data_IF_067954372014
#
_entry.id   IF_067954372014
#
_cell.length_a   1.000
_cell.length_b   1.000
_cell.length_c   1.000
_cell.angle_alpha   90.00
_cell.angle_beta   90.00
_cell.angle_gamma   90.00
#
_symmetry.space_group_name_H-M   'P 1'
#
loop_
_entity.id
_entity.type
_entity.pdbx_description
1 polymer ?
#
# COMPACT_ATOMS: atom_id res chain seq x y z
N UNK A 1 -29.39 -5.91 4.12
CA UNK A 1 -28.86 -5.48 3.09
C UNK A 1 -28.00 -4.22 2.74
N UNK A 2 -26.62 -4.07 3.17
CA UNK A 2 -25.97 -3.03 2.88
C UNK A 2 -25.31 -4.03 1.16
N UNK A 3 -26.30 -3.16 0.11
CA UNK A 3 -25.73 -3.77 -0.85
C UNK A 3 -24.16 -2.90 -1.21
N UNK A 4 -23.27 -4.03 -1.59
CA UNK A 4 -21.72 -3.78 -1.35
C UNK A 4 -21.64 -3.13 -2.78
N UNK A 5 -22.32 -2.25 -3.25
CA UNK A 5 -21.68 -1.51 -4.83
C UNK A 5 -20.47 -1.02 -4.84
N UNK A 6 -20.15 -0.25 -3.39
CA UNK A 6 -19.02 0.17 -3.04
C UNK A 6 -17.34 -0.73 -3.38
N UNK A 7 -17.89 -2.01 -3.08
CA UNK A 7 -16.93 -3.22 -3.53
C UNK A 7 -16.35 -3.67 -4.29
N UNK A 8 -17.25 -2.98 -5.71
CA UNK A 8 -17.36 -3.44 -6.86
C UNK A 8 -16.54 -2.61 -7.80
N UNK A 9 -15.31 -2.95 -8.47
CA UNK A 9 -14.00 -2.52 -9.19
C UNK A 9 -14.77 -2.30 -10.51
N UNK A 10 -15.34 -3.19 -11.23
CA UNK A 10 -16.09 -3.18 -12.47
C UNK A 10 -17.15 -4.16 -12.95
N UNK A 11 -17.89 -4.08 -13.34
CA UNK A 11 -18.28 -4.97 -14.15
C UNK A 11 -18.77 -4.66 -15.92
N UNK A 12 -18.32 -6.14 -16.55
CA UNK A 12 -18.42 -6.55 -17.52
C UNK A 12 -19.95 -7.02 -17.94
N UNK A 13 -20.79 -7.04 -18.90
CA UNK A 13 -21.78 -8.00 -19.20
C UNK A 13 -21.36 -8.23 -20.78
N UNK A 14 -21.42 -9.41 -20.95
CA UNK A 14 -21.80 -10.21 -22.58
C UNK A 14 -22.75 -11.03 -22.54
N UNK A 15 -23.10 -10.65 -23.74
CA UNK A 15 -24.23 -11.57 -24.51
C UNK A 15 -23.80 -12.53 -24.73
N UNK A 16 -24.06 -13.75 -25.32
CA UNK A 16 -23.63 -14.84 -25.67
C UNK A 16 -24.95 -15.82 -25.95
N UNK A 17 -25.08 -15.16 -27.61
CA UNK A 17 -26.24 -16.12 -27.95
C UNK A 17 -26.47 -17.37 -27.67
N UNK A 18 -27.67 -18.41 -28.56
CA UNK A 18 -29.36 -17.63 -28.50
C UNK A 18 -29.50 -16.76 -27.55
N UNK A 19 -29.41 -17.21 -26.08
CA UNK A 19 -30.10 -16.50 -24.35
C UNK A 19 -29.22 -16.02 -23.41
N UNK A 20 -28.12 -16.51 -23.40
CA UNK A 20 -27.20 -16.09 -22.24
C UNK A 20 -26.64 -14.92 -21.80
N UNK A 21 -26.83 -14.67 -20.97
CA UNK A 21 -25.80 -13.35 -20.33
C UNK A 21 -24.80 -13.26 -19.07
N UNK A 22 -23.38 -12.82 -19.83
CA UNK A 22 -22.60 -13.27 -18.67
C UNK A 22 -22.10 -12.22 -17.92
N UNK A 23 -22.27 -12.17 -17.05
CA UNK A 23 -21.64 -11.07 -15.54
C UNK A 23 -20.12 -11.10 -15.06
N UNK A 24 -19.64 -10.37 -16.04
CA UNK A 24 -18.20 -10.51 -14.84
C UNK A 24 -17.83 -9.28 -14.14
N UNK A 25 -17.50 -9.26 -12.99
CA UNK A 25 -17.65 -8.69 -11.69
C UNK A 25 -16.30 -8.65 -11.08
N UNK A 26 -15.73 -7.98 -11.35
CA UNK A 26 -14.49 -7.37 -10.63
C UNK A 26 -14.55 -6.75 -9.06
N UNK A 27 -13.96 -7.51 -8.29
CA UNK A 27 -14.33 -6.82 -6.64
C UNK A 27 -12.69 -5.72 -6.30
N UNK A 28 -12.95 -4.63 -5.54
CA UNK A 28 -11.91 -4.55 -4.89
C UNK A 28 -11.34 -4.85 -4.15
N UNK A 29 -9.78 -4.94 -3.59
CA UNK A 29 -9.19 -5.69 -2.70
C UNK A 29 -8.60 -4.62 -1.98
N UNK A 30 -8.74 -5.42 -0.60
CA UNK A 30 -7.80 -4.50 0.37
C UNK A 30 -6.38 -4.65 0.35
N UNK A 31 -5.71 -3.63 0.48
CA UNK A 31 -4.05 -3.65 0.24
C UNK A 31 -3.65 -3.07 1.82
N UNK A 32 -4.13 -1.87 2.10
CA UNK A 32 -3.75 -1.14 3.64
C UNK A 32 -5.09 -0.98 3.92
N UNK A 33 -4.55 -0.60 5.58
CA UNK A 33 -5.53 -0.02 6.71
C UNK A 33 -4.64 1.40 7.32
N UNK A 34 -5.48 2.07 7.73
CA UNK A 34 -4.80 3.25 8.38
C UNK A 34 -5.69 3.05 10.19
N UNK A 35 -5.20 3.29 10.97
CA UNK A 35 -5.36 3.27 12.24
C UNK A 35 -6.17 4.63 12.52
N UNK A 36 -7.01 4.96 12.84
CA UNK A 36 -8.26 6.16 13.01
C UNK A 36 -8.95 5.78 14.48
N UNK A 37 -8.18 6.69 15.35
CA UNK A 37 -8.39 6.48 17.24
C UNK A 37 -8.55 4.49 17.18
N UNK A 38 -9.77 4.04 17.46
CA UNK A 38 -9.78 2.56 18.11
C UNK A 38 -10.41 1.60 17.04
N UNK A 39 -11.07 2.75 15.81
CA UNK A 39 -10.99 1.94 14.77
C UNK A 39 -9.69 1.88 13.24
N UNK A 40 -10.29 0.27 12.68
CA UNK A 40 -9.32 0.60 11.03
C UNK A 40 -9.83 0.73 9.82
N UNK A 41 -9.81 1.37 9.50
CA UNK A 41 -10.12 1.65 8.21
C UNK A 41 -9.40 0.65 6.84
N UNK A 42 -9.83 -0.19 6.21
CA UNK A 42 -9.46 -0.96 5.34
C UNK A 42 -9.41 -0.12 3.81
N UNK A 43 -8.71 -0.51 2.81
CA UNK A 43 -8.26 0.81 1.78
C UNK A 43 -7.75 0.16 1.02
N UNK A 44 -8.14 0.43 -0.34
CA UNK A 44 -8.00 -0.70 -1.86
C UNK A 44 -6.44 0.19 -1.96
N UNK A 45 -6.02 -0.23 -3.39
CA UNK A 45 -5.23 0.53 -4.02
C UNK A 45 -4.94 2.38 -4.09
N UNK A 46 -6.46 2.55 -4.91
CA UNK A 46 -6.55 3.93 -5.06
C UNK A 46 -7.18 4.71 -4.49
N UNK A 47 -7.09 3.82 -2.48
CA UNK A 47 -7.09 4.86 -0.95
C UNK A 47 -8.88 5.36 -1.24
N UNK A 48 -9.64 4.28 -1.69
CA UNK A 48 -11.05 3.65 -1.17
C UNK A 48 -11.33 3.41 0.25
N UNK A 49 -11.65 3.95 0.75
CA UNK A 49 -12.15 3.15 1.95
C UNK A 49 -13.79 2.02 1.76
N UNK A 50 -12.92 0.98 2.08
CA UNK A 50 -13.69 -0.42 1.69
C UNK A 50 -14.62 -0.91 2.41
N UNK A 51 -14.15 -0.65 4.12
CA UNK A 51 -14.92 -1.04 5.31
C UNK A 51 -14.03 -0.10 6.23
N UNK A 52 -14.85 -0.51 7.59
CA UNK A 52 -14.35 0.39 9.04
C UNK A 52 -14.43 -1.35 9.75
N UNK A 53 -13.60 -1.37 10.38
CA UNK A 53 -13.49 -2.79 11.68
C UNK A 53 -12.90 -2.23 12.61
N UNK A 54 -13.70 -2.90 14.41
CA UNK A 54 -12.55 -2.76 15.17
C UNK A 54 -11.35 -3.38 15.39
N UNK A 55 -11.48 -4.27 14.76
CA UNK A 55 -9.68 -5.09 14.46
C UNK A 55 -9.54 -5.79 12.81
N UNK A 56 -8.27 -5.86 12.91
CA UNK A 56 -8.03 -6.42 11.60
C UNK A 56 -6.68 -7.87 11.71
N UNK A 57 -7.51 -8.42 12.97
CA UNK A 57 -6.50 -9.53 13.15
C UNK A 57 -6.95 -10.94 11.96
N UNK A 58 -5.88 -11.47 11.37
CA UNK A 58 -5.93 -12.21 10.27
C UNK A 58 -5.96 -12.14 8.95
N UNK A 59 -5.99 -10.55 9.16
CA UNK A 59 -6.11 -9.65 7.72
C UNK A 59 -4.54 -9.82 7.31
N UNK A 60 -4.03 -9.98 5.70
CA UNK A 60 -2.41 -9.81 5.86
C UNK A 60 -2.43 -8.15 4.55
N UNK A 61 -2.50 -7.20 5.71
CA UNK A 61 -2.68 -5.86 5.21
C UNK A 61 -1.51 -4.89 6.13
N UNK A 62 -1.00 -4.20 4.95
CA UNK A 62 0.23 -3.17 5.19
C UNK A 62 -0.80 -1.90 5.62
N UNK A 63 0.38 -1.02 6.91
CA UNK A 63 -0.04 -0.16 7.54
C UNK A 63 0.32 0.92 6.45
N UNK A 64 -0.97 1.86 6.40
CA UNK A 64 -0.94 3.31 5.99
C UNK A 64 -0.40 4.52 6.63
N UNK A 65 0.28 4.74 6.63
CA UNK A 65 0.62 6.59 7.50
C UNK A 65 0.64 7.64 6.75
N UNK A 66 -0.34 8.65 7.17
CA UNK A 66 -0.48 10.22 6.76
C UNK A 66 -1.84 10.00 6.46
N UNK A 67 -3.00 9.44 6.82
CA UNK A 67 -4.07 9.59 6.62
C UNK A 67 -4.77 9.86 8.15
N UNK A 68 -4.50 9.23 9.20
CA UNK A 68 -4.95 8.91 10.51
C UNK A 68 -6.29 9.75 10.91
N UNK A 69 -6.06 11.16 10.54
CA UNK A 69 -6.73 12.58 11.20
C UNK A 69 -7.68 12.89 9.87
N UNK A 70 -7.75 12.27 9.01
CA UNK A 70 -8.38 12.43 7.69
C UNK A 70 -9.74 11.93 7.57
N UNK A 71 -10.62 13.30 7.34
CA UNK A 71 -11.95 12.46 7.06
C UNK A 71 -12.26 11.44 6.04
N UNK A 72 -12.84 10.95 6.33
CA UNK A 72 -13.48 9.37 4.81
C UNK A 72 -15.17 9.46 4.97
N UNK A 73 -15.26 8.59 4.06
CA UNK A 73 -16.77 7.66 3.73
C UNK A 73 -16.23 6.85 3.12
N UNK A 74 -17.26 5.65 3.77
CA UNK A 74 -17.04 3.96 3.88
C UNK A 74 -17.41 4.29 2.26
N UNK A 75 -16.89 3.56 1.19
CA UNK A 75 -17.18 3.47 -0.51
C UNK A 75 -16.52 4.49 -1.32
N UNK A 76 -16.20 5.66 -0.38
CA UNK A 76 -15.22 6.79 -1.12
C UNK A 76 -14.02 7.13 -0.79
N UNK A 77 -12.93 7.70 -1.61
CA UNK A 77 -11.77 7.96 -1.22
C UNK A 77 -11.63 8.81 0.25
N UNK A 78 -10.56 7.81 0.47
CA UNK A 78 -10.46 8.89 1.91
C UNK A 78 -9.41 10.29 1.69
N UNK A 79 -10.67 11.02 2.55
CA UNK A 79 -9.98 13.02 2.01
C UNK A 79 -8.25 13.28 2.41
N UNK A 80 -8.07 13.81 1.47
CA UNK A 80 -6.77 14.33 1.49
C UNK A 80 -6.71 15.79 0.96
N UNK A 81 -6.26 16.62 1.22
CA UNK A 81 -5.52 18.07 0.92
C UNK A 81 -4.50 18.03 0.34
N UNK A 82 -3.82 17.07 0.00
CA UNK A 82 -2.76 16.62 -1.16
C UNK A 82 -3.66 15.05 -1.88
N UNK A 83 -3.65 15.97 -2.90
CA UNK A 83 -3.93 14.12 -4.17
C UNK A 83 -3.06 13.53 -4.48
N UNK A 84 -2.33 13.95 -4.57
CA UNK A 84 -0.54 13.67 -4.80
C UNK A 84 -0.29 11.87 -3.68
N UNK A 85 -0.73 11.99 -3.03
CA UNK A 85 -0.72 11.34 -1.57
C UNK A 85 -1.57 9.74 -2.04
N UNK A 86 -2.84 10.08 -2.67
CA UNK A 86 -3.54 8.90 -3.46
C UNK A 86 -3.08 8.43 -4.80
N UNK A 87 -2.47 9.10 -5.34
CA UNK A 87 -1.59 8.62 -6.77
C UNK A 87 -0.36 7.77 -5.98
N UNK A 88 0.57 8.42 -5.53
CA UNK A 88 1.45 7.44 -4.70
C UNK A 88 1.12 6.37 -3.94
N UNK A 89 0.13 6.50 -3.41
CA UNK A 89 -0.43 4.83 -2.87
C UNK A 89 -0.22 3.36 -3.96
N UNK A 90 -1.22 4.36 -5.13
CA UNK A 90 -1.43 3.28 -6.53
C UNK A 90 -0.10 3.10 -6.94
N UNK A 91 0.78 4.27 -7.08
CA UNK A 91 2.19 3.87 -7.61
C UNK A 91 3.22 2.58 -6.76
N UNK A 92 2.89 3.17 -5.04
CA UNK A 92 3.56 2.23 -4.18
C UNK A 92 3.07 0.47 -4.72
N UNK A 93 1.93 0.64 -4.47
CA UNK A 93 1.21 -1.10 -4.28
C UNK A 93 1.37 -1.45 -5.71
N UNK A 94 1.86 -1.03 -6.91
CA UNK A 94 1.94 -1.63 -8.42
C UNK A 94 3.24 -1.81 -8.39
N UNK A 95 4.28 -1.46 -7.32
CA UNK A 95 5.62 -1.41 -7.17
C UNK A 95 5.81 -3.08 -6.65
N UNK A 96 5.00 -2.82 -5.13
CA UNK A 96 5.10 -3.96 -4.25
C UNK A 96 4.51 -5.33 -5.11
N UNK A 97 3.51 -5.34 -6.24
CA UNK A 97 3.09 -6.01 -6.74
C UNK A 97 4.16 -6.64 -7.22
N UNK A 98 4.78 -5.84 -8.57
CA UNK A 98 5.48 -6.14 -9.25
C UNK A 98 6.89 -7.08 -9.19
N UNK A 99 7.16 -7.00 -8.08
CA UNK A 99 8.32 -7.71 -7.45
C UNK A 99 8.35 -9.01 -6.94
N UNK A 100 7.98 -9.98 -6.75
CA UNK A 100 6.73 -10.31 -5.93
C UNK A 100 7.28 -11.93 -6.32
N UNK A 101 7.99 -12.08 -6.79
CA UNK A 101 8.05 -13.92 -5.75
C UNK A 101 9.06 -13.81 -4.95
N UNK A 102 8.52 -14.22 -3.77
CA UNK A 102 9.65 -14.60 -2.91
C UNK A 102 10.30 -13.54 -1.80
N UNK A 103 9.75 -12.32 -2.28
CA UNK A 103 9.69 -10.87 -1.66
C UNK A 103 8.79 -10.43 -0.57
N UNK A 104 9.09 -10.23 0.74
CA UNK A 104 8.09 -9.67 2.05
C UNK A 104 7.63 -8.74 1.45
N UNK A 105 6.05 -8.54 1.79
CA UNK A 105 5.75 -7.14 1.44
C UNK A 105 5.77 -6.30 2.82
N UNK A 106 6.22 -5.05 2.74
CA UNK A 106 6.44 -4.02 3.78
C UNK A 106 5.43 -3.85 4.60
N UNK A 107 6.04 -4.09 6.21
CA UNK A 107 5.14 -3.96 7.29
C UNK A 107 3.92 -2.80 7.29
N UNK A 108 4.83 -1.57 7.28
CA UNK A 108 4.50 -0.05 6.93
C UNK A 108 4.91 0.52 5.76
N UNK A 109 3.41 1.52 5.09
CA UNK A 109 4.15 2.56 3.96
C UNK A 109 3.68 4.47 4.92
N UNK A 110 4.60 4.83 5.25
CA UNK A 110 4.48 6.02 5.77
C UNK A 110 5.18 6.96 4.60
N UNK A 111 3.28 7.73 4.11
CA UNK A 111 3.58 8.66 3.26
C UNK A 111 2.65 10.00 3.41
N UNK A 112 3.94 10.28 5.31
CA UNK A 112 2.89 11.45 6.04
C UNK A 112 3.87 13.19 5.24
N UNK A 113 5.01 12.51 5.05
CA UNK A 113 5.64 13.72 4.09
C UNK A 113 6.29 12.94 2.60
N UNK A 114 5.36 13.07 1.75
CA UNK A 114 5.87 12.81 0.12
C UNK A 114 6.93 13.22 -0.40
N UNK A 115 7.71 14.30 0.33
CA UNK A 115 9.23 14.21 -0.50
C UNK A 115 10.05 13.27 1.10
N UNK A 116 9.34 12.54 1.53
CA UNK A 116 9.79 11.94 2.56
C UNK A 116 9.56 10.23 2.94
N UNK A 117 9.48 9.62 1.69
CA UNK A 117 8.98 8.36 1.60
C UNK A 117 9.26 7.25 2.85
N UNK A 118 9.04 6.66 3.22
CA UNK A 118 9.67 5.41 3.97
C UNK A 118 8.61 4.26 3.77
N UNK A 119 9.42 2.74 3.75
CA UNK A 119 8.74 1.61 4.04
C UNK A 119 9.43 1.00 5.14
N UNK A 120 8.93 0.30 5.68
CA UNK A 120 8.94 -0.85 7.06
C UNK A 120 9.42 -1.85 6.73
N UNK A 121 10.10 -2.86 6.91
CA UNK A 121 10.08 -4.57 6.78
C UNK A 121 10.36 -4.71 8.58
N UNK A 122 9.43 -5.35 8.57
CA UNK A 122 9.46 -5.14 10.22
C UNK A 122 9.85 -3.74 10.80
N UNK A 123 11.61 -4.45 11.77
CA UNK A 123 12.37 -3.28 12.23
C UNK A 123 13.06 -2.66 11.10
N UNK A 124 13.26 -2.65 10.00
CA UNK A 124 14.17 -2.21 9.05
C UNK A 124 13.30 -1.14 8.39
N UNK A 125 13.85 0.14 8.27
CA UNK A 125 13.27 1.18 7.89
C UNK A 125 14.43 1.44 6.44
N UNK A 126 13.37 1.73 5.37
CA UNK A 126 13.81 2.08 4.01
C UNK A 126 13.64 3.28 4.02
N UNK A 127 14.41 4.17 3.82
CA UNK A 127 14.02 5.38 3.41
C UNK A 127 14.37 6.00 2.04
N UNK A 128 13.39 6.03 1.31
CA UNK A 128 13.11 6.23 -0.20
C UNK A 128 13.21 7.39 -0.55
N UNK A 129 13.08 8.59 0.30
CA UNK A 129 13.12 9.92 -0.14
C UNK A 129 11.66 10.61 -0.62
N UNK A 130 12.02 11.04 -1.76
CA UNK A 130 10.81 11.81 -2.99
C UNK A 130 10.96 10.34 -3.93
N UNK A 131 9.57 10.88 -4.83
CA UNK A 131 8.90 9.53 -5.54
C UNK A 131 9.75 9.72 -6.90
N UNK A 132 10.98 10.24 -7.18
CA UNK A 132 11.63 10.15 -8.26
C UNK A 132 12.85 8.90 -8.56
N UNK A 133 12.47 8.55 -9.72
CA UNK A 133 13.22 7.18 -9.44
C UNK A 133 13.02 6.01 -8.58
N UNK A 134 11.96 5.86 -7.92
CA UNK A 134 10.70 5.45 -7.24
C UNK A 134 11.26 4.08 -7.11
N UNK A 135 11.14 3.08 -8.47
CA UNK A 135 11.43 2.01 -8.74
C UNK A 135 12.90 1.52 -8.76
N UNK A 136 13.37 2.56 -9.34
CA UNK A 136 15.37 1.71 -9.28
C UNK A 136 15.30 2.00 -7.99
N UNK A 137 15.03 3.11 -6.85
CA UNK A 137 15.42 2.99 -5.53
C UNK A 137 15.04 1.86 -4.83
N UNK A 138 13.18 1.59 -5.07
CA UNK A 138 12.87 0.41 -3.83
C UNK A 138 13.76 -0.66 -4.93
N UNK A 139 14.36 -1.24 -5.91
CA UNK A 139 14.91 -2.71 -6.31
C UNK A 139 16.20 -2.50 -5.53
N UNK A 140 17.07 -1.05 -5.80
CA UNK A 140 18.17 -1.32 -4.73
C UNK A 140 17.66 -1.48 -3.14
N UNK A 141 16.95 -1.07 -2.62
CA UNK A 141 16.60 -1.43 -1.30
C UNK A 141 16.30 -2.99 -1.09
N UNK A 142 15.52 -3.12 -1.70
CA UNK A 142 14.86 -5.24 -2.00
C UNK A 142 15.95 -6.12 -1.90
N UNK A 143 17.09 -5.71 -3.03
CA UNK A 143 18.36 -6.64 -3.02
C UNK A 143 19.54 -6.26 -1.90
N UNK A 144 19.34 -4.70 -0.97
CA UNK A 144 20.39 -5.08 -0.16
C UNK A 144 19.81 -5.93 1.25
N UNK A 145 17.91 -5.73 1.32
CA UNK A 145 17.63 -6.24 2.43
C UNK A 145 17.68 -7.46 2.19
N UNK A 146 17.37 -8.29 0.73
CA UNK A 146 17.59 -9.52 0.57
C UNK A 146 19.17 -10.41 0.83
N UNK A 147 19.62 -9.45 -0.30
CA UNK A 147 21.22 -10.04 -0.53
C UNK A 147 22.32 -9.94 1.56
N UNK A 148 21.73 -9.16 1.93
CA UNK A 148 22.27 -9.42 3.62
C UNK A 148 21.61 -9.60 4.26
N UNK A 149 20.41 -10.49 4.46
CA UNK A 149 19.61 -10.98 4.99
C UNK A 149 18.68 -10.37 6.46
N UNK A 150 18.16 -8.76 6.06
CA UNK A 150 18.14 -8.03 7.13
C UNK A 150 16.72 -8.04 7.53
N UNK A 151 16.28 -9.21 7.05
CA UNK A 151 14.36 -9.21 7.57
C UNK A 151 14.79 -10.28 9.15
N UNK A 152 14.13 -9.26 9.80
CA UNK A 152 14.29 -9.39 11.03
C UNK A 152 14.95 -8.96 11.69
N UNK A 153 15.93 -8.06 11.57
CA UNK A 153 16.88 -7.24 12.18
C UNK A 153 16.47 -5.96 12.41
N UNK A 154 16.94 -5.09 13.24
CA UNK A 154 16.44 -3.92 13.45
C UNK A 154 17.78 -2.70 12.85
N UNK A 155 17.35 -1.79 11.77
CA UNK A 155 18.23 -0.66 11.81
C UNK A 155 17.25 -0.04 10.02
N UNK A 156 18.61 0.65 9.52
CA UNK A 156 17.87 1.20 8.43
C UNK A 156 18.70 0.93 6.82
N UNK A 157 17.97 1.05 5.97
CA UNK A 157 18.27 1.01 4.55
C UNK A 157 17.95 2.47 4.17
N UNK A 158 19.02 3.73 3.54
CA UNK A 158 19.00 5.03 2.99
C UNK A 158 19.34 5.30 1.61
N UNK A 159 18.48 5.62 1.24
CA UNK A 159 18.54 5.33 -0.62
C UNK A 159 17.56 6.81 -1.15
N UNK A 160 17.49 7.70 -0.31
CA UNK A 160 16.92 9.11 -0.38
C UNK A 160 17.36 9.89 -1.71
N UNK A 161 18.68 9.75 -1.33
CA UNK A 161 19.63 10.49 -1.89
C UNK A 161 20.50 9.97 -3.25
N UNK A 162 21.01 10.82 -3.94
CA UNK A 162 21.72 10.49 -5.39
C UNK A 162 23.21 10.17 -5.02
N UNK A 163 23.40 9.14 -5.25
CA UNK A 163 24.36 8.32 -4.28
C UNK A 163 24.46 6.44 -4.24
N UNK A 164 25.61 5.99 -3.58
CA UNK A 164 25.35 4.53 -3.14
C UNK A 164 24.67 4.64 -1.93
N UNK A 165 23.76 3.40 -1.90
CA UNK A 165 22.87 3.45 -0.70
C UNK A 165 23.63 3.56 0.74
N UNK A 166 23.50 3.65 1.84
CA UNK A 166 24.13 3.32 3.08
C UNK A 166 23.00 2.82 3.55
N UNK A 167 23.50 1.57 4.69
CA UNK A 167 22.30 1.03 5.47
C UNK A 167 23.38 0.09 6.63
N UNK A 168 22.56 0.75 7.92
CA UNK A 168 23.30 0.03 9.06
C UNK A 168 22.41 -0.76 9.85
N UNK A 169 22.77 -1.60 10.94
CA UNK A 169 22.05 -2.44 11.40
C UNK A 169 22.80 -2.43 13.03
N UNK A 170 21.56 -1.73 13.82
CA UNK A 170 21.55 -1.64 15.17
C UNK A 170 21.22 -2.97 15.63
N UNK A 171 22.37 -3.17 17.13
CA UNK A 171 22.44 -4.31 17.64
C UNK A 171 21.82 -3.97 19.32
#
# INVERSE_FOLDING_TARGET
>A
DVCSSDLILSVDVKRELPDHIKIYVKERNAVFYVKQGEKYLIIDKEGIVLEEKATINGMKLIKLDGFEKNPYKVGGPIETKDERKLKLIGEITDLINRLNEGIPEPSVVDISDITNINLYYGDILIKMGMKENLEEKYNKAINILMSNNLIGKKGYIDISFNGDPVFSIMN
#
